data_IF_296197822783
#
_entry.id   IF_296197822783
#
_cell.length_a   1.000
_cell.length_b   1.000
_cell.length_c   1.000
_cell.angle_alpha   90.00
_cell.angle_beta   90.00
_cell.angle_gamma   90.00
#
_symmetry.space_group_name_H-M   'P 1'
#
loop_
_entity.id
_entity.type
_entity.pdbx_description
1 polymer ?
#
# COMPACT_ATOMS: atom_id res chain seq x y z
N UNK A 1 6.96 8.08 -4.83
CA UNK A 1 6.04 7.54 -4.96
C UNK A 1 4.69 7.71 -3.68
N UNK A 2 5.32 8.86 -2.35
CA UNK A 2 4.61 8.71 -1.11
C UNK A 2 3.54 9.84 -1.00
N UNK A 3 4.08 10.98 -1.92
CA UNK A 3 3.37 12.14 -2.26
C UNK A 3 1.71 11.93 -1.95
N UNK A 4 1.01 11.55 -3.16
CA UNK A 4 -0.10 11.26 -2.90
C UNK A 4 -0.94 10.70 -1.80
N UNK A 5 -0.10 9.69 -0.88
CA UNK A 5 -0.52 8.94 -0.09
C UNK A 5 -0.97 9.90 1.29
N UNK A 6 0.24 11.20 1.16
CA UNK A 6 0.46 12.32 2.57
C UNK A 6 -0.68 13.37 2.32
N UNK A 7 -1.57 13.38 1.13
CA UNK A 7 -2.38 13.71 0.66
C UNK A 7 -3.90 13.96 1.29
N UNK A 8 -4.12 12.67 1.96
CA UNK A 8 -5.23 11.52 2.30
C UNK A 8 -4.91 11.84 3.94
N UNK A 9 -5.85 11.94 4.89
CA UNK A 9 -5.35 11.76 6.50
C UNK A 9 -5.54 10.64 6.42
N UNK A 10 -4.75 9.15 6.23
CA UNK A 10 -5.68 7.60 6.71
C UNK A 10 -5.00 8.11 7.99
N UNK A 11 -6.05 7.65 8.81
CA UNK A 11 -5.97 6.60 10.27
C UNK A 11 -6.15 5.38 10.27
N UNK A 12 -5.39 4.50 10.79
CA UNK A 12 -5.25 2.89 11.35
C UNK A 12 -5.98 3.06 12.54
N UNK A 13 -5.34 1.80 12.88
CA UNK A 13 -5.61 1.49 14.39
C UNK A 13 -4.92 2.43 15.49
N UNK A 14 -5.91 2.75 16.63
CA UNK A 14 -5.87 3.25 17.37
C UNK A 14 -5.33 4.78 17.06
N UNK A 15 -5.64 5.19 16.34
CA UNK A 15 -5.71 6.80 15.52
C UNK A 15 -4.37 6.82 14.89
N UNK A 16 -3.32 6.07 14.58
CA UNK A 16 -2.15 6.07 14.15
C UNK A 16 -2.44 6.38 13.07
N UNK A 17 -1.84 7.68 12.58
CA UNK A 17 -1.63 8.30 11.28
C UNK A 17 -0.35 8.23 10.21
N UNK A 18 -0.93 7.88 9.19
CA UNK A 18 -0.20 6.80 7.73
C UNK A 18 1.36 7.37 7.64
N UNK A 19 1.28 9.00 7.57
CA UNK A 19 2.65 9.89 7.70
C UNK A 19 3.53 9.74 8.65
N UNK A 20 3.07 9.77 9.69
CA UNK A 20 4.07 9.69 11.05
C UNK A 20 4.57 8.37 11.42
N UNK A 21 3.39 7.36 10.86
CA UNK A 21 4.46 5.91 10.49
C UNK A 21 5.39 5.62 9.25
N UNK A 22 5.17 6.71 8.41
CA UNK A 22 6.29 6.79 7.00
C UNK A 22 7.32 7.68 7.57
N UNK A 23 7.37 8.42 8.50
CA UNK A 23 8.40 9.41 9.10
C UNK A 23 9.80 9.13 8.44
N UNK A 24 10.10 7.71 8.58
CA UNK A 24 11.64 7.29 8.11
C UNK A 24 11.06 6.47 6.72
N UNK A 25 10.26 6.54 6.06
CA UNK A 25 9.67 6.06 5.06
C UNK A 25 8.87 5.17 4.87
N UNK A 26 8.23 4.79 3.66
CA UNK A 26 7.22 3.59 3.87
C UNK A 26 7.75 2.32 4.59
N UNK A 27 7.06 1.49 5.79
CA UNK A 27 7.31 0.67 5.51
C UNK A 27 6.26 -0.21 5.55
N UNK A 28 6.23 -1.61 4.53
CA UNK A 28 5.19 -2.44 4.13
C UNK A 28 5.58 -3.59 3.86
N UNK A 29 4.42 -4.52 3.61
CA UNK A 29 4.21 -5.53 3.72
C UNK A 29 4.05 -6.16 2.28
N UNK A 30 5.26 -6.87 1.07
CA UNK A 30 5.16 -7.07 0.27
C UNK A 30 4.58 -5.96 -0.79
N UNK A 31 4.81 -4.85 -0.69
CA UNK A 31 4.20 -3.59 -0.92
C UNK A 31 2.87 -3.70 -1.47
N UNK A 32 1.79 -4.27 -0.56
CA UNK A 32 0.37 -4.69 -0.96
C UNK A 32 -0.17 -3.66 0.34
N UNK A 33 0.12 -4.34 1.77
CA UNK A 33 -0.34 -4.01 3.10
C UNK A 33 0.99 -2.90 3.84
N UNK A 34 -0.04 -2.07 5.20
CA UNK A 34 1.27 -1.71 6.07
C UNK A 34 0.44 -2.29 7.19
N UNK A 35 1.02 -2.72 8.25
CA UNK A 35 0.86 -3.03 10.20
C UNK A 35 -0.38 -1.61 10.36
N UNK A 36 -1.14 -1.95 11.02
CA UNK A 36 -1.82 -1.27 11.93
C UNK A 36 -3.31 -0.29 10.95
N UNK A 37 -3.18 -0.51 9.50
CA UNK A 37 -4.00 -0.62 8.65
C UNK A 37 -4.52 -1.31 8.04
N UNK A 38 -5.57 -2.20 9.03
CA UNK A 38 -6.64 -3.34 8.86
C UNK A 38 -7.42 -3.03 7.26
N UNK A 39 -7.43 -3.84 5.89
CA UNK A 39 -8.24 -3.73 5.04
C UNK A 39 -7.81 -2.66 4.41
N UNK A 40 -6.52 -1.88 4.49
CA UNK A 40 -6.00 -1.10 3.55
C UNK A 40 -5.34 -1.90 2.34
N UNK A 41 -5.57 -1.73 1.43
CA UNK A 41 -4.55 -2.09 0.05
C UNK A 41 -3.82 -1.16 -0.62
N UNK A 42 -2.64 -1.57 -1.45
CA UNK A 42 -1.96 -0.36 -2.39
C UNK A 42 -1.75 -1.41 -3.61
N UNK A 43 -1.99 -0.78 -4.69
CA UNK A 43 -1.73 -1.47 -6.07
C UNK A 43 -0.32 -0.89 -6.37
N UNK A 44 0.26 -1.21 -6.99
CA UNK A 44 1.87 -0.72 -6.93
C UNK A 44 2.47 0.24 -6.23
N UNK A 45 2.22 -0.42 -4.58
CA UNK A 45 2.55 0.62 -3.47
C UNK A 45 4.32 0.55 -3.34
N UNK A 46 4.52 1.47 -2.79
CA UNK A 46 6.23 1.41 -2.02
C UNK A 46 6.51 0.10 -1.59
N UNK A 47 7.59 -0.48 -1.92
CA UNK A 47 8.05 -1.80 -1.84
C UNK A 47 7.66 -2.88 -2.51
N UNK A 48 6.94 -2.70 -3.83
CA UNK A 48 6.33 -3.49 -4.99
C UNK A 48 7.67 -3.19 -5.77
N UNK A 49 7.35 -4.13 -6.96
CA UNK A 49 8.03 -3.60 -8.50
C UNK A 49 7.85 -2.55 -8.75
N UNK A 50 6.26 -1.88 -9.10
CA UNK A 50 5.93 -0.63 -8.90
C UNK A 50 6.44 0.21 -10.18
N UNK A 51 7.25 1.34 -10.67
CA UNK A 51 7.61 1.90 -11.45
C UNK A 51 8.97 1.14 -12.44
N UNK A 52 9.73 0.25 -11.42
CA UNK A 52 10.40 -0.90 -12.05
C UNK A 52 10.36 -1.93 -13.14
N UNK A 53 9.07 -1.78 -13.27
CA UNK A 53 8.58 -2.78 -13.87
C UNK A 53 7.56 -2.97 -14.97
N UNK A 54 6.90 -3.48 -15.90
CA UNK A 54 6.04 -3.05 -17.24
C UNK A 54 4.47 -2.90 -16.25
N UNK A 55 4.49 -1.38 -15.36
CA UNK A 55 3.51 -0.73 -14.71
C UNK A 55 2.35 -1.56 -15.28
N UNK A 56 1.06 -1.53 -16.27
CA UNK A 56 -0.25 -2.54 -16.43
C UNK A 56 0.15 -4.09 -15.78
N UNK A 57 1.27 -4.53 -15.92
CA UNK A 57 1.26 -6.19 -15.50
C UNK A 57 1.47 -5.97 -14.11
N UNK A 58 1.94 -5.32 -13.53
CA UNK A 58 1.92 -4.99 -12.38
C UNK A 58 0.86 -4.58 -11.69
N UNK A 59 -0.19 -3.98 -11.97
CA UNK A 59 -1.44 -3.38 -11.29
C UNK A 59 -2.24 -4.63 -11.77
N UNK A 60 -2.32 -5.28 -12.36
CA UNK A 60 -3.28 -6.55 -13.08
C UNK A 60 -2.81 -7.66 -12.05
N UNK A 61 -1.71 -7.90 -11.69
CA UNK A 61 -1.23 -9.15 -10.08
C UNK A 61 -1.73 -8.86 -9.43
N UNK A 62 -1.23 -6.97 -8.69
CA UNK A 62 -1.87 -6.53 -7.75
C UNK A 62 -3.12 -6.42 -7.74
N UNK A 63 -4.35 -6.54 -8.81
CA UNK A 63 -5.38 -6.60 -8.30
C UNK A 63 -6.38 -7.44 -8.15
N UNK A 64 -5.48 -8.43 -9.01
CA UNK A 64 -6.05 -9.92 -8.80
C UNK A 64 -5.70 -10.23 -7.48
N UNK A 65 -4.75 -10.61 -7.11
CA UNK A 65 -3.94 -10.49 -5.78
C UNK A 65 -4.96 -9.86 -4.27
N UNK A 66 -4.95 -9.28 -4.68
CA UNK A 66 -6.37 -8.15 -3.75
C UNK A 66 -7.46 -8.34 -3.61
N UNK A 67 -8.02 -8.92 -4.90
CA UNK A 67 -9.47 -9.67 -5.14
C UNK A 67 -9.63 -10.55 -4.55
N UNK A 68 -8.59 -11.59 -4.85
CA UNK A 68 -8.61 -13.24 -4.21
C UNK A 68 -8.72 -13.28 -2.73
N UNK A 69 -7.75 -12.15 -2.01
CA UNK A 69 -7.84 -12.15 -0.49
C UNK A 69 -9.16 -11.64 -0.22
N UNK A 70 -9.54 -11.04 -0.76
CA UNK A 70 -10.89 -10.58 -0.38
C UNK A 70 -11.66 -11.45 -0.69
N UNK A 71 -11.71 -12.54 -0.99
CA UNK A 71 -12.97 -13.64 -1.83
C UNK A 71 -12.64 -14.98 -0.53
N UNK A 72 -11.16 -14.69 0.04
CA UNK A 72 -11.16 -16.05 1.07
C UNK A 72 -11.31 -16.03 2.66
#
# INVERSE_FOLDING_TARGET
MTGTFFNIDFKGRNGVALKDKWSEGPKTYLGIATTEFPNMFMITGPGSPSVLSNMPVSIEQHVEWVSDFIEY
#
